data_IF_620879577865
#
_entry.id   IF_620879577865
#
_cell.length_a   1.000
_cell.length_b   1.000
_cell.length_c   1.000
_cell.angle_alpha   90.00
_cell.angle_beta   90.00
_cell.angle_gamma   90.00
#
_symmetry.space_group_name_H-M   'P 1'
#
loop_
_entity.id
_entity.type
_entity.pdbx_description
1 polymer ?
#
# COMPACT_ATOMS: atom_id res chain seq x y z
N UNK A 1 2.84 -28.50 -8.77
CA UNK A 1 2.28 -29.72 -8.24
C UNK A 1 1.72 -30.04 -9.62
N UNK A 2 1.82 -31.19 -9.94
CA UNK A 2 1.49 -32.48 -11.35
C UNK A 2 1.00 -31.21 -12.53
N UNK A 3 2.08 -30.55 -13.00
CA UNK A 3 2.13 -29.92 -13.89
C UNK A 3 1.39 -28.37 -13.37
N UNK A 4 0.73 -28.18 -12.45
CA UNK A 4 0.19 -26.61 -12.81
C UNK A 4 0.94 -25.93 -11.23
N UNK A 5 0.49 -24.39 -11.71
CA UNK A 5 1.23 -23.78 -10.73
C UNK A 5 0.86 -24.05 -9.21
N UNK A 6 1.61 -24.34 -8.37
CA UNK A 6 1.74 -25.00 -6.63
C UNK A 6 1.37 -23.96 -5.99
N UNK A 7 2.09 -22.60 -6.00
CA UNK A 7 2.26 -21.50 -5.41
C UNK A 7 2.33 -20.15 -6.08
N UNK A 8 1.43 -19.32 -6.42
CA UNK A 8 2.46 -18.16 -7.04
C UNK A 8 2.05 -16.80 -5.52
N UNK A 9 2.51 -16.12 -5.54
CA UNK A 9 3.45 -14.80 -4.65
C UNK A 9 3.64 -13.61 -5.17
N UNK A 10 3.01 -12.40 -5.08
CA UNK A 10 3.17 -11.36 -5.66
C UNK A 10 4.10 -9.96 -4.59
N UNK A 11 4.90 -9.91 -4.73
CA UNK A 11 6.14 -8.73 -3.64
C UNK A 11 6.13 -7.28 -4.53
N UNK A 12 5.38 -6.71 -4.25
CA UNK A 12 5.00 -5.72 -5.47
C UNK A 12 5.39 -3.80 -4.85
N UNK A 13 6.13 -3.30 -5.47
CA UNK A 13 6.47 -2.05 -4.62
C UNK A 13 5.89 -1.39 -3.66
N UNK A 14 4.58 -0.70 -4.21
CA UNK A 14 3.78 -0.59 -2.68
C UNK A 14 3.56 -1.77 -1.93
N UNK A 15 3.64 -3.22 -1.56
CA UNK A 15 3.78 -3.87 -0.49
C UNK A 15 4.92 -3.21 0.45
N UNK A 16 5.56 -2.80 -0.63
CA UNK A 16 7.68 -2.41 0.36
C UNK A 16 7.35 -1.26 1.02
N UNK A 17 6.52 -0.25 0.35
CA UNK A 17 6.54 1.32 0.83
C UNK A 17 5.73 1.18 1.85
N UNK A 18 4.51 0.61 1.79
CA UNK A 18 3.17 0.68 2.75
C UNK A 18 2.45 -0.33 3.84
N UNK A 19 4.02 -0.96 3.62
CA UNK A 19 3.92 -2.52 4.60
C UNK A 19 3.83 -1.46 6.07
N UNK A 20 2.84 -2.64 7.37
CA UNK A 20 2.84 -2.30 8.47
C UNK A 20 4.58 -2.36 8.94
N UNK A 21 4.85 -2.13 10.51
CA UNK A 21 5.53 -2.61 11.21
C UNK A 21 6.38 -4.37 10.91
N UNK A 22 7.29 -4.36 10.47
CA UNK A 22 8.00 -5.99 10.63
C UNK A 22 7.59 -6.25 12.48
N UNK A 23 8.59 -7.53 12.41
CA UNK A 23 8.18 -8.66 13.18
C UNK A 23 9.02 -7.92 14.78
N UNK A 24 10.20 -7.10 13.89
CA UNK A 24 11.07 -6.40 14.64
C UNK A 24 10.43 -4.70 15.20
N UNK A 25 9.69 -4.51 14.82
CA UNK A 25 8.95 -3.36 15.08
C UNK A 25 9.46 -2.19 13.74
N UNK A 26 10.33 -2.55 12.75
CA UNK A 26 11.01 -1.07 11.91
C UNK A 26 9.53 -0.66 11.34
N UNK A 27 9.73 0.42 11.03
CA UNK A 27 8.75 1.23 10.02
C UNK A 27 9.08 1.27 8.95
N UNK A 28 7.69 0.97 7.74
CA UNK A 28 7.92 1.27 6.80
C UNK A 28 8.34 2.42 5.82
N UNK A 29 8.34 2.67 4.86
CA UNK A 29 8.94 3.94 4.09
C UNK A 29 8.29 4.83 4.23
N UNK A 30 6.43 4.77 4.31
CA UNK A 30 5.46 5.58 4.71
C UNK A 30 5.84 6.33 5.62
N UNK A 31 5.67 4.92 7.30
CA UNK A 31 5.72 5.39 7.95
C UNK A 31 7.18 6.21 8.79
N UNK A 32 7.58 5.99 8.08
CA UNK A 32 9.24 6.46 8.14
C UNK A 32 9.51 8.16 7.62
N UNK A 33 9.08 8.17 6.69
CA UNK A 33 8.57 9.62 5.76
C UNK A 33 8.10 10.78 6.31
N UNK A 34 6.87 9.98 7.66
CA UNK A 34 5.89 11.54 8.26
C UNK A 34 6.58 11.70 9.48
N UNK A 35 7.57 10.78 10.03
CA UNK A 35 8.19 11.52 11.03
C UNK A 35 8.96 13.42 10.59
N UNK A 36 8.25 13.89 11.97
CA UNK A 36 8.90 15.45 11.76
C UNK A 36 8.00 16.30 10.99
N UNK A 37 7.34 15.82 9.72
CA UNK A 37 6.82 16.67 9.06
C UNK A 37 5.81 17.70 9.48
N UNK A 38 6.50 18.83 9.81
CA UNK A 38 5.73 19.82 9.54
C UNK A 38 3.97 19.99 9.33
N UNK A 39 3.12 20.17 10.51
CA UNK A 39 1.34 20.35 10.26
C UNK A 39 0.91 21.60 10.20
N UNK A 40 0.83 22.26 9.28
CA UNK A 40 0.21 24.06 9.60
C UNK A 40 -1.12 23.85 10.22
N UNK A 41 -2.09 23.10 9.89
CA UNK A 41 -3.26 22.84 10.29
C UNK A 41 -3.81 21.66 10.79
N UNK A 42 -3.65 20.96 12.08
CA UNK A 42 -4.32 19.44 11.75
C UNK A 42 -5.91 18.88 11.53
N UNK A 43 -6.68 19.69 11.81
CA UNK A 43 -8.02 19.90 10.79
C UNK A 43 -7.60 19.10 9.31
N UNK A 44 -6.81 19.87 8.70
CA UNK A 44 -6.88 20.29 6.99
C UNK A 44 -4.62 19.40 6.60
N UNK A 45 -4.87 18.17 7.62
CA UNK A 45 -3.27 17.93 7.13
C UNK A 45 -2.71 17.63 5.72
N UNK A 46 -2.46 18.59 4.78
CA UNK A 46 -2.13 18.54 3.12
C UNK A 46 -0.52 17.92 3.48
N UNK A 47 -0.12 18.68 4.33
CA UNK A 47 1.48 17.99 4.31
C UNK A 47 1.42 16.47 4.69
N UNK A 48 0.77 15.67 5.29
CA UNK A 48 1.02 14.08 4.70
C UNK A 48 0.35 13.62 3.55
N UNK A 49 -1.12 14.43 2.94
CA UNK A 49 -1.18 13.75 1.71
C UNK A 49 0.05 14.18 0.87
N UNK A 50 0.60 15.20 0.71
CA UNK A 50 2.19 15.34 -0.31
C UNK A 50 3.05 14.48 -0.38
N UNK A 51 3.61 14.37 0.96
CA UNK A 51 4.64 13.11 1.70
C UNK A 51 4.03 11.84 0.89
N UNK A 52 2.92 11.42 1.50
CA UNK A 52 2.62 10.06 1.02
C UNK A 52 2.07 9.99 -0.76
N UNK A 53 1.34 11.36 -1.38
CA UNK A 53 1.66 11.07 -3.13
C UNK A 53 2.80 11.08 -3.49
N UNK A 54 4.08 11.48 -2.98
CA UNK A 54 5.36 11.43 -3.38
C UNK A 54 5.79 9.88 -4.04
N UNK A 55 4.94 9.15 -3.31
CA UNK A 55 5.75 7.47 -3.48
C UNK A 55 4.28 6.60 -5.01
N UNK A 56 3.08 7.55 -5.62
CA UNK A 56 2.71 7.36 -6.21
C UNK A 56 1.76 6.07 -5.71
N UNK A 57 1.44 6.08 -4.48
CA UNK A 57 0.36 4.97 -3.57
C UNK A 57 -0.23 4.42 -4.61
N UNK A 58 -0.37 2.96 -5.14
CA UNK A 58 -1.11 1.70 -5.49
C UNK A 58 -1.44 1.10 -3.97
N UNK A 59 -2.79 1.45 -3.73
CA UNK A 59 -3.47 0.04 -2.35
C UNK A 59 -3.77 -1.32 -3.57
N UNK A 60 -4.50 -0.84 -4.72
CA UNK A 60 -4.66 -2.29 -5.46
C UNK A 60 -3.38 -3.00 -5.46
N UNK A 61 -2.43 -2.59 -5.63
CA UNK A 61 -0.63 -3.02 -5.77
C UNK A 61 -0.32 -3.91 -4.88
N UNK A 62 -1.07 -2.88 -3.66
CA UNK A 62 0.10 -3.76 -2.63
C UNK A 62 -0.71 -4.74 -2.21
N UNK A 63 -1.89 -4.68 -1.84
CA UNK A 63 -2.74 -5.81 -1.39
C UNK A 63 -3.45 -6.51 -2.59
N UNK A 64 -3.11 -6.99 -3.68
CA UNK A 64 -3.56 -7.23 -4.93
C UNK A 64 -5.17 -7.80 -4.96
N UNK A 65 -5.82 -6.67 -4.99
CA UNK A 65 -7.46 -6.42 -5.35
C UNK A 65 -8.50 -7.28 -5.82
N UNK A 66 -8.13 -8.97 -5.22
CA UNK A 66 -8.49 -10.15 -6.74
C UNK A 66 -8.99 -10.94 -5.16
N UNK A 67 -10.48 -11.48 -5.68
CA UNK A 67 -10.35 -12.56 -4.44
C UNK A 67 -10.05 -14.39 -5.35
N UNK A 68 -9.98 -14.98 -4.10
CA UNK A 68 -9.67 -16.49 -4.78
C UNK A 68 -10.22 -17.29 -6.24
N UNK A 69 -11.23 -16.56 -6.77
CA UNK A 69 -11.75 -16.95 -7.88
C UNK A 69 -11.31 -15.53 -9.26
N UNK A 70 -10.35 -15.04 -9.01
CA UNK A 70 -9.71 -14.13 -10.18
C UNK A 70 -10.63 -12.67 -10.36
N UNK A 71 -11.60 -12.79 -9.01
CA UNK A 71 -12.77 -11.65 -9.65
C UNK A 71 -12.35 -10.40 -8.76
N UNK A 72 -12.52 -9.34 -9.47
CA UNK A 72 -12.36 -8.02 -8.85
C UNK A 72 -13.35 -7.80 -7.17
N UNK A 73 -12.58 -7.78 -6.54
CA UNK A 73 -13.24 -7.73 -4.97
C UNK A 73 -14.11 -6.15 -5.32
N UNK A 74 -13.13 -4.98 -5.41
CA UNK A 74 -13.86 -3.95 -5.48
C UNK A 74 -13.41 -3.03 -6.74
N UNK A 75 -14.34 -2.74 -7.58
CA UNK A 75 -14.61 -1.90 -8.91
C UNK A 75 -15.28 -0.25 -8.30
N UNK A 76 -14.96 0.34 -8.39
CA UNK A 76 -15.76 1.34 -8.15
C UNK A 76 -16.07 2.37 -9.99
N UNK A 77 -17.22 2.04 -9.67
CA UNK A 77 -17.78 3.13 -11.42
C UNK A 77 -17.81 4.62 -11.47
N UNK A 78 -16.67 4.74 -11.96
CA UNK A 78 -16.27 6.29 -12.19
C UNK A 78 -17.27 7.04 -13.48
N UNK A 79 -18.32 7.40 -13.22
CA UNK A 79 -19.33 8.08 -14.45
C UNK A 79 -19.24 7.11 -15.50
#
# INVERSE_FOLDING_TARGET
>A
KDKLIDNYQLVVPSTWNASPRDANGNRSAYEASLIGTPIADPENPLEILRTIHSFDPCLACAVHLYDHKGKYVHQIQTF
#
